data_IF_090999297841
#
_entry.id   IF_090999297841
#
_cell.length_a   1.000
_cell.length_b   1.000
_cell.length_c   1.000
_cell.angle_alpha   90.00
_cell.angle_beta   90.00
_cell.angle_gamma   90.00
#
_symmetry.space_group_name_H-M   'P 1'
#
loop_
_entity.id
_entity.type
_entity.pdbx_description
1 polymer ?
#
# COMPACT_ATOMS: atom_id res chain seq x y z
N UNK A 1 -4.34 -9.58 -0.77
CA UNK A 1 -4.68 -8.90 0.78
C UNK A 1 -3.82 -7.73 0.55
N UNK A 2 -4.64 -6.20 0.69
CA UNK A 2 -3.61 -5.02 0.75
C UNK A 2 -4.18 -4.18 1.41
N UNK A 3 -4.13 -2.74 1.85
CA UNK A 3 -4.09 -1.79 2.59
C UNK A 3 -5.41 -1.01 2.38
N UNK A 4 -6.11 -0.85 2.44
CA UNK A 4 -7.07 0.76 2.51
C UNK A 4 -7.04 1.42 3.31
N UNK A 5 -6.65 2.68 2.99
CA UNK A 5 -7.17 3.94 3.65
C UNK A 5 -7.84 4.97 2.94
N UNK A 6 -8.99 5.49 3.95
CA UNK A 6 -9.69 6.36 3.52
C UNK A 6 -9.75 7.81 4.34
N UNK A 7 -10.00 8.98 3.83
CA UNK A 7 -9.05 10.18 4.93
C UNK A 7 -10.59 10.97 4.57
N UNK A 8 -11.16 11.61 6.00
CA UNK A 8 -11.91 12.78 6.19
C UNK A 8 -11.31 13.69 5.87
N UNK A 9 -10.22 14.44 5.70
CA UNK A 9 -9.41 15.56 5.73
C UNK A 9 -10.14 16.66 4.57
N UNK A 10 -10.78 17.85 5.50
CA UNK A 10 -11.28 18.69 4.30
C UNK A 10 -10.34 19.26 3.01
N UNK A 11 -9.16 19.45 3.29
CA UNK A 11 -8.20 19.60 2.47
C UNK A 11 -7.45 18.86 1.47
N UNK A 12 -6.49 18.81 0.48
CA UNK A 12 -5.93 17.83 0.10
C UNK A 12 -3.91 17.82 0.89
N UNK A 13 -3.91 18.21 1.77
CA UNK A 13 -2.96 18.52 2.23
C UNK A 13 -1.76 16.88 2.50
N UNK A 14 -3.04 16.04 2.12
CA UNK A 14 -2.46 14.54 2.59
C UNK A 14 -1.93 14.13 1.24
N UNK A 15 -2.20 14.55 0.46
CA UNK A 15 -2.09 14.31 -1.42
C UNK A 15 -0.53 14.52 -1.30
N UNK A 16 -0.34 15.91 -1.16
CA UNK A 16 0.80 16.98 -1.51
C UNK A 16 1.96 16.34 -0.45
N UNK A 17 2.00 16.03 0.90
CA UNK A 17 2.74 15.66 1.95
C UNK A 17 3.12 14.44 2.03
N UNK A 18 2.07 13.56 1.18
CA UNK A 18 2.64 12.10 1.27
C UNK A 18 2.43 11.62 2.73
N UNK A 19 1.41 11.91 3.22
CA UNK A 19 1.33 12.22 5.56
C UNK A 19 0.11 11.66 5.67
N UNK A 20 -0.63 11.36 6.38
CA UNK A 20 -1.61 10.93 7.23
C UNK A 20 -1.69 10.33 8.20
N UNK A 21 -2.20 11.09 8.86
CA UNK A 21 -2.97 10.45 10.88
C UNK A 21 -3.90 9.39 10.83
N UNK A 22 -3.77 8.58 11.16
CA UNK A 22 -4.99 7.95 11.53
C UNK A 22 -4.95 7.37 13.46
N UNK A 23 -6.03 7.62 13.82
CA UNK A 23 -5.98 7.37 15.16
C UNK A 23 -6.31 6.03 15.50
N UNK A 24 -5.10 5.47 16.85
CA UNK A 24 -4.83 3.65 17.06
C UNK A 24 -6.08 2.99 16.80
N UNK A 25 -7.16 3.79 17.57
CA UNK A 25 -9.20 3.40 17.59
C UNK A 25 -9.30 3.38 16.39
N UNK A 26 -9.07 3.81 15.17
CA UNK A 26 -9.29 3.53 13.55
C UNK A 26 -8.05 2.64 12.91
N UNK A 27 -7.52 1.76 13.65
CA UNK A 27 -6.19 1.27 13.14
C UNK A 27 -6.93 -0.31 12.85
N UNK A 28 -6.93 -1.12 11.98
CA UNK A 28 -7.31 -2.23 11.79
C UNK A 28 -8.90 -2.30 11.45
N UNK A 29 -10.00 -0.80 11.99
CA UNK A 29 -11.03 -0.54 11.53
C UNK A 29 -11.66 -1.64 10.47
N UNK A 30 -12.70 -2.18 10.12
CA UNK A 30 -13.08 -3.14 9.14
C UNK A 30 -11.96 -4.09 8.74
N UNK A 31 -11.29 -4.23 9.20
CA UNK A 31 -10.23 -5.64 9.45
C UNK A 31 -11.19 -6.50 9.68
N UNK A 32 -10.78 -7.89 9.28
CA UNK A 32 -11.69 -9.84 9.60
C UNK A 32 -10.85 -9.64 10.48
N UNK A 33 -11.51 -10.02 11.80
CA UNK A 33 -11.14 -10.60 13.06
C UNK A 33 -9.83 -11.52 12.78
N UNK A 34 -10.51 -12.20 12.29
CA UNK A 34 -8.99 -13.42 11.65
C UNK A 34 -8.14 -12.75 11.61
N UNK A 35 -8.04 -11.89 10.37
CA UNK A 35 -6.56 -10.98 10.05
C UNK A 35 -6.19 -10.27 10.66
N UNK A 36 -6.58 -9.32 12.06
CA UNK A 36 -6.06 -8.79 13.13
C UNK A 36 -5.81 -9.72 14.02
N UNK A 37 -6.13 -11.02 14.44
CA UNK A 37 -5.46 -11.73 15.38
C UNK A 37 -4.09 -12.37 14.66
N UNK A 38 -4.23 -12.44 13.21
CA UNK A 38 -2.95 -12.88 12.62
C UNK A 38 -1.89 -11.89 12.55
N UNK A 39 -2.31 -10.66 12.77
CA UNK A 39 -0.91 -9.94 12.42
C UNK A 39 -1.15 -8.52 13.05
N UNK A 40 -1.86 -8.49 14.09
CA UNK A 40 -2.13 -7.34 15.26
C UNK A 40 -0.39 -6.97 15.68
N UNK A 41 0.56 -7.85 16.09
CA UNK A 41 1.47 -7.77 16.79
C UNK A 41 2.64 -7.32 15.58
N UNK A 42 2.48 -7.71 14.39
CA UNK A 42 3.12 -7.97 13.07
C UNK A 42 2.54 -6.15 12.37
N UNK A 43 3.07 -5.26 12.88
CA UNK A 43 2.47 -3.87 12.16
C UNK A 43 3.56 -3.51 10.76
N UNK A 44 4.94 -4.12 10.84
CA UNK A 44 5.67 -4.32 9.62
C UNK A 44 5.29 -5.20 8.95
N UNK A 45 4.25 -5.91 8.79
CA UNK A 45 3.73 -6.97 8.07
C UNK A 45 2.79 -6.45 7.33
N UNK A 46 1.82 -5.64 7.93
CA UNK A 46 0.61 -5.23 7.38
C UNK A 46 0.94 -3.91 6.13
N UNK A 47 1.14 -3.40 7.36
CA UNK A 47 1.86 -2.27 5.88
C UNK A 47 2.69 -2.32 5.24
N UNK A 48 3.65 -3.20 4.81
CA UNK A 48 4.26 -3.91 3.92
C UNK A 48 3.00 -4.33 2.42
N UNK A 49 2.38 -4.53 2.64
CA UNK A 49 1.19 -4.96 1.43
C UNK A 49 1.06 -3.49 0.57
N UNK A 50 0.36 -4.38 -0.68
CA UNK A 50 -0.27 -2.98 -1.40
C UNK A 50 -1.50 -2.19 -0.63
N UNK A 51 -1.07 -0.96 -1.16
CA UNK A 51 -2.28 -0.03 -0.62
C UNK A 51 -2.85 0.82 -1.63
N UNK A 52 -3.91 0.53 -1.16
CA UNK A 52 -5.31 2.05 -1.87
C UNK A 52 -5.62 2.60 -0.38
N UNK A 53 -5.54 4.68 -1.57
CA UNK A 53 -5.76 5.49 -0.80
C UNK A 53 -6.84 6.30 -1.46
N UNK A 54 -7.81 6.58 -0.74
CA UNK A 54 -8.94 7.21 -1.12
C UNK A 54 -9.61 8.42 0.12
N UNK A 55 -10.11 9.53 -0.82
CA UNK A 55 -10.44 10.59 0.29
C UNK A 55 -12.01 9.71 0.63
N UNK A 56 -12.95 10.04 2.07
CA UNK A 56 -14.42 9.71 1.84
C UNK A 56 -15.13 10.45 0.95
N UNK A 57 -16.41 10.32 0.67
CA UNK A 57 -17.06 10.70 -0.33
C UNK A 57 -18.14 9.44 -1.25
N UNK A 58 -18.75 10.08 -1.54
CA UNK A 58 -19.69 9.24 -2.76
C UNK A 58 -19.23 8.60 -3.78
N UNK A 59 -17.90 8.96 -4.46
CA UNK A 59 -17.50 8.35 -5.61
C UNK A 59 -15.76 8.72 -5.58
N UNK A 60 -15.20 8.60 -4.77
CA UNK A 60 -14.00 9.17 -5.00
C UNK A 60 -13.21 9.16 -5.92
N UNK A 61 -11.81 9.55 -5.68
CA UNK A 61 -10.75 9.21 -6.39
C UNK A 61 -9.82 7.95 -5.44
N UNK A 62 -9.48 6.90 -6.34
CA UNK A 62 -9.25 6.34 -5.34
C UNK A 62 -7.17 5.94 -5.96
N UNK A 63 -6.60 6.28 -5.65
CA UNK A 63 -5.10 6.23 -5.83
C UNK A 63 -3.87 4.70 -5.18
N UNK A 64 -3.25 4.36 -6.15
CA UNK A 64 -2.56 2.98 -5.89
C UNK A 64 -1.66 3.79 -5.31
N UNK A 65 -0.95 3.41 -3.92
CA UNK A 65 0.27 3.80 -3.27
C UNK A 65 0.56 2.79 -2.43
N UNK A 66 1.92 3.36 -1.91
CA UNK A 66 3.03 2.31 -1.20
C UNK A 66 3.27 3.13 0.67
N UNK A 67 2.84 2.45 1.59
CA UNK A 67 3.34 2.88 3.26
C UNK A 67 4.89 3.03 2.92
N UNK A 68 5.65 4.02 3.47
CA UNK A 68 6.85 3.81 3.02
C UNK A 68 7.56 3.65 4.82
N UNK A 69 7.02 4.43 5.67
CA UNK A 69 7.03 4.64 7.07
C UNK A 69 5.74 4.46 8.00
N UNK A 70 5.57 4.14 9.11
CA UNK A 70 4.69 4.14 10.32
C UNK A 70 5.23 4.54 11.74
N UNK A 71 4.45 5.16 11.90
CA UNK A 71 5.06 5.37 13.41
C UNK A 71 3.98 6.16 13.94
N UNK A 72 4.06 5.70 15.77
CA UNK A 72 3.23 5.90 16.77
C UNK A 72 3.55 6.88 17.16
N UNK A 73 2.75 8.09 17.00
CA UNK A 73 2.60 9.62 17.74
C UNK A 73 1.49 9.57 18.72
N UNK A 74 1.49 9.69 20.20
CA UNK A 74 0.22 9.51 20.81
C UNK A 74 -0.34 8.82 20.97
N UNK A 75 -1.56 8.85 20.18
CA UNK A 75 -2.93 8.28 20.21
C UNK A 75 -3.25 8.08 18.49
N UNK A 76 -1.52 8.21 17.71
CA UNK A 76 -2.28 8.45 16.18
C UNK A 76 -1.21 7.56 15.82
N UNK A 77 -1.15 6.74 14.38
CA UNK A 77 0.13 6.53 13.60
C UNK A 77 0.02 7.77 12.57
N UNK A 78 1.17 7.93 12.53
CA UNK A 78 1.77 9.12 11.24
C UNK A 78 2.25 8.14 10.17
N UNK A 79 1.86 7.74 9.02
CA UNK A 79 1.77 7.21 8.23
C UNK A 79 2.55 7.90 7.03
N UNK A 80 3.77 7.90 6.44
CA UNK A 80 4.34 8.44 5.15
C UNK A 80 3.92 7.27 4.12
N UNK A 81 3.52 8.12 3.12
CA UNK A 81 2.93 6.93 1.62
C UNK A 81 3.57 7.75 0.68
N UNK A 82 3.70 6.88 -0.52
CA UNK A 82 4.14 7.71 -2.05
C UNK A 82 3.36 7.34 -2.82
N UNK A 83 2.13 7.96 -3.51
CA UNK A 83 1.63 8.13 -4.76
C UNK A 83 2.72 6.82 -5.93
N UNK A 84 2.14 5.70 -6.47
CA UNK A 84 2.50 5.12 -7.41
C UNK A 84 2.54 5.88 -8.72
N UNK A 85 1.34 6.62 -9.42
CA UNK A 85 1.54 7.45 -10.05
C UNK A 85 0.36 8.59 -10.17
N UNK A 86 -0.06 9.67 -10.22
CA UNK A 86 -1.01 10.78 -10.27
C UNK A 86 -2.50 10.16 -10.70
N UNK A 87 -2.49 9.14 -11.81
CA UNK A 87 -3.78 8.68 -12.28
C UNK A 87 -4.43 7.75 -11.34
N UNK A 88 -5.72 8.26 -10.80
CA UNK A 88 -6.95 7.24 -10.29
C UNK A 88 -7.77 6.61 -11.00
N UNK A 89 -8.37 5.79 -10.54
CA UNK A 89 -9.42 5.28 -10.61
C UNK A 89 -10.71 5.96 -9.68
N UNK A 90 -12.26 5.99 -9.88
CA UNK A 90 -13.30 6.56 -9.56
C UNK A 90 -14.01 4.99 -8.71
N UNK A 91 -14.41 5.05 -7.57
CA UNK A 91 -15.31 3.91 -6.86
C UNK A 91 -15.93 3.95 -7.80
N UNK A 92 -16.68 4.55 -8.42
CA UNK A 92 -17.72 4.05 -9.67
C UNK A 92 -17.39 2.60 -10.93
N UNK A 93 -15.75 2.96 -10.92
CA UNK A 93 -15.24 1.97 -11.67
C UNK A 93 -14.93 1.18 -11.03
N UNK A 94 -15.05 0.77 -10.20
CA UNK A 94 -14.91 -0.56 -9.58
C UNK A 94 -16.08 -1.47 -8.38
N UNK A 95 -17.43 -0.31 -8.69
CA UNK A 95 -18.39 -0.57 -7.70
C UNK A 95 -18.69 -2.52 -7.83
N UNK A 96 -18.56 -2.99 -9.12
CA UNK A 96 -18.65 -4.22 -9.49
C UNK A 96 -18.31 -5.41 -8.68
N UNK A 97 -17.31 -4.91 -8.07
CA UNK A 97 -16.06 -5.83 -7.23
C UNK A 97 -15.96 -5.72 -6.02
N UNK A 98 -16.46 -4.73 -5.29
CA UNK A 98 -16.76 -3.95 -4.47
C UNK A 98 -16.81 -5.57 -2.97
N UNK A 99 -17.55 -5.90 -3.22
CA UNK A 99 -17.69 -7.46 -2.44
C UNK A 99 -16.46 -8.20 -2.28
N UNK A 100 -15.71 -7.98 -3.64
CA UNK A 100 -14.73 -8.68 -3.88
C UNK A 100 -13.55 -8.48 -3.26
N UNK A 101 -13.14 -7.15 -3.08
CA UNK A 101 -12.06 -6.21 -2.54
C UNK A 101 -12.52 -6.25 -1.02
N UNK A 102 -13.79 -6.39 -0.58
CA UNK A 102 -14.16 -6.45 0.94
C UNK A 102 -14.15 -4.75 0.96
N UNK A 103 -14.78 -3.82 0.62
CA UNK A 103 -14.89 -2.84 0.68
C UNK A 103 -16.55 -2.62 0.88
N UNK A 104 -17.09 -1.79 2.01
CA UNK A 104 -18.55 -1.44 2.42
C UNK A 104 -18.81 -0.31 2.30
N UNK A 105 -19.86 0.28 2.16
CA UNK A 105 -20.23 1.55 1.70
C UNK A 105 -19.79 2.49 3.48
N UNK A 106 -20.16 1.77 4.39
CA UNK A 106 -19.82 2.69 5.30
C UNK A 106 -18.29 2.80 5.32
N UNK A 107 -17.72 1.82 5.18
CA UNK A 107 -15.75 2.26 4.85
C UNK A 107 -15.27 3.52 4.25
N UNK A 108 -16.11 4.12 3.29
CA UNK A 108 -16.14 5.30 2.32
C UNK A 108 -16.82 6.88 3.39
N UNK A 109 -17.37 6.81 4.34
CA UNK A 109 -17.21 7.62 4.94
C UNK A 109 -16.80 8.25 5.76
N UNK A 110 -15.55 7.53 6.48
CA UNK A 110 -15.29 7.52 7.96
C UNK A 110 -13.48 7.44 7.25
N UNK A 111 -12.76 8.20 8.39
CA UNK A 111 -11.09 7.95 8.49
C UNK A 111 -10.64 6.39 9.02
N UNK A 112 -10.33 5.91 8.50
CA UNK A 112 -9.26 4.10 8.77
C UNK A 112 -8.47 3.62 7.89
N UNK A 113 -8.06 2.74 9.00
CA UNK A 113 -6.57 1.98 8.28
C UNK A 113 -7.25 0.97 8.07
N UNK A 114 -7.98 -0.51 7.09
CA UNK A 114 -8.06 -1.06 7.20
C UNK A 114 -7.02 -2.40 6.41
N UNK A 115 -6.79 -3.73 7.05
CA UNK A 115 -6.02 -4.88 6.11
C UNK A 115 -7.15 -5.57 5.62
N UNK A 116 -7.44 -5.44 4.09
CA UNK A 116 -8.41 -6.48 3.10
C UNK A 116 -7.70 -7.18 2.91
N UNK A 117 -8.69 -8.63 2.88
CA UNK A 117 -7.75 -9.67 2.45
C UNK A 117 -8.24 -9.96 1.03
N UNK A 118 -9.01 -9.38 0.64
CA UNK A 118 -9.28 -9.41 -1.15
C UNK A 118 -7.91 -8.68 -1.67
N UNK A 119 -8.24 -9.34 -3.66
CA UNK A 119 -7.26 -9.55 -4.19
C UNK A 119 -6.95 -8.24 -4.73
N UNK A 120 -6.08 -7.33 -5.66
CA UNK A 120 -5.53 -6.57 -6.20
C UNK A 120 -5.36 -6.71 -7.70
N UNK A 121 -5.26 -8.41 -7.35
CA UNK A 121 -4.81 -9.07 -8.95
C UNK A 121 -6.38 -9.14 -9.16
N UNK A 122 -7.42 -9.08 -8.41
CA UNK A 122 -9.05 -9.49 -9.30
C UNK A 122 -9.40 -8.39 -9.70
N UNK A 123 -8.57 -7.00 -9.25
CA UNK A 123 -9.14 -5.59 -9.98
C UNK A 123 -7.88 -5.56 -10.97
N UNK A 124 -6.82 -6.09 -11.21
CA UNK A 124 -6.15 -6.14 -12.23
C UNK A 124 -6.97 -7.06 -13.22
N UNK A 125 -7.91 -8.58 -13.14
CA UNK A 125 -8.15 -9.30 -14.12
C UNK A 125 -9.50 -8.61 -14.86
N UNK A 126 -10.31 -7.98 -13.67
CA UNK A 126 -11.61 -7.30 -13.84
C UNK A 126 -11.22 -5.53 -15.02
N UNK A 127 -9.88 -5.74 -14.82
CA UNK A 127 -9.58 -3.99 -15.56
C UNK A 127 -9.11 -4.64 -16.79
N UNK A 128 -8.96 -5.99 -17.34
CA UNK A 128 -8.50 -6.38 -18.57
C UNK A 128 -9.69 -6.26 -19.07
N UNK A 129 -10.77 -6.55 -18.39
CA UNK A 129 -12.42 -6.62 -19.34
C UNK A 129 -13.04 -5.00 -19.04
N UNK A 130 -12.82 -4.71 -18.18
CA UNK A 130 -14.06 -2.89 -18.02
C UNK A 130 -13.73 -1.73 -17.79
N UNK A 131 -12.31 -1.81 -17.92
CA UNK A 131 -11.39 -0.30 -16.91
C UNK A 131 -10.93 0.26 -18.41
N UNK A 132 -10.98 1.38 -18.38
CA UNK A 132 -9.88 2.59 -19.24
C UNK A 132 -8.47 2.18 -19.65
N UNK A 133 -8.33 1.60 -20.86
CA UNK A 133 -6.72 1.30 -21.00
C UNK A 133 -5.68 1.65 -19.75
N UNK A 134 -6.09 3.14 -19.49
CA UNK A 134 -4.68 3.84 -19.02
C UNK A 134 -5.05 3.49 -17.15
N UNK A 135 -5.97 2.95 -16.86
CA UNK A 135 -6.12 2.39 -15.55
C UNK A 135 -5.67 0.93 -15.42
N UNK A 136 -6.29 0.11 -16.38
CA UNK A 136 -5.48 -1.27 -16.58
C UNK A 136 -4.05 -1.18 -16.75
N UNK A 137 -3.05 -0.03 -17.12
CA UNK A 137 -1.23 -0.40 -17.30
C UNK A 137 -1.17 -0.03 -16.27
N UNK A 138 -1.69 0.87 -15.47
CA UNK A 138 -1.31 1.65 -14.10
C UNK A 138 -1.20 0.22 -13.39
N UNK A 139 -2.54 -0.28 -13.26
CA UNK A 139 -2.50 -1.45 -12.07
C UNK A 139 -1.84 -2.15 -12.02
N UNK A 140 -1.31 -2.77 -13.71
CA UNK A 140 -0.11 -3.83 -13.96
C UNK A 140 1.17 -3.39 -13.48
N UNK A 141 1.38 -1.99 -13.91
CA UNK A 141 2.87 -1.83 -13.16
C UNK A 141 2.87 -1.42 -12.24
N UNK A 142 2.26 -0.78 -11.49
CA UNK A 142 1.86 -1.15 -10.09
C UNK A 142 2.27 -2.19 -8.81
N UNK A 143 1.16 -3.75 -9.43
CA UNK A 143 1.34 -4.92 -9.18
C UNK A 143 2.63 -5.75 -9.53
N UNK A 144 3.28 -5.18 -10.84
CA UNK A 144 4.74 -5.66 -10.98
C UNK A 144 5.94 -5.23 -10.45
N UNK A 145 6.31 -4.13 -9.62
CA UNK A 145 6.94 -3.13 -8.92
C UNK A 145 6.93 -3.48 -6.97
N UNK A 146 5.63 -4.26 -7.31
CA UNK A 146 5.66 -4.96 -5.95
C UNK A 146 5.97 -6.27 -5.91
N UNK A 147 5.66 -6.80 -6.78
CA UNK A 147 6.20 -8.68 -7.19
C UNK A 147 7.91 -8.27 -6.68
N UNK A 148 8.63 -7.79 -7.96
CA UNK A 148 9.89 -7.14 -7.88
C UNK A 148 10.11 -7.00 -6.60
N UNK A 149 10.05 -6.43 -5.90
CA UNK A 149 10.46 -6.09 -4.28
C UNK A 149 10.07 -7.09 -3.82
N UNK A 150 9.10 -7.76 -3.66
CA UNK A 150 9.04 -9.10 -2.31
C UNK A 150 10.21 -10.79 -3.18
N UNK A 151 10.52 -10.58 -4.37
CA UNK A 151 11.66 -11.08 -5.02
C UNK A 151 12.96 -10.62 -4.18
N UNK A 152 13.02 -9.57 -4.81
CA UNK A 152 14.38 -8.46 -3.66
C UNK A 152 14.96 -8.99 -2.58
N UNK A 153 13.95 -8.59 -2.00
CA UNK A 153 13.98 -9.36 -0.24
C UNK A 153 14.09 -10.56 0.21
N UNK A 154 13.58 -11.43 -0.51
CA UNK A 154 14.09 -12.60 -0.15
C UNK A 154 14.99 -13.10 -0.79
N UNK A 155 15.55 -12.37 -1.89
CA UNK A 155 17.01 -12.91 -2.47
C UNK A 155 17.92 -12.53 -1.62
N UNK A 156 17.76 -10.75 -1.21
CA UNK A 156 18.72 -10.51 0.17
C UNK A 156 18.38 -11.75 1.74
N UNK A 157 17.82 -11.44 1.77
CA UNK A 157 17.55 -12.74 2.93
C UNK A 157 18.08 -14.35 2.80
N UNK A 158 17.94 -14.50 1.73
CA UNK A 158 18.45 -15.79 1.36
C UNK A 158 19.81 -16.02 1.00
N UNK A 159 20.52 -14.51 0.55
CA UNK A 159 21.92 -14.35 0.66
C UNK A 159 22.57 -14.06 1.85
N UNK A 160 22.36 -13.82 2.73
CA UNK A 160 23.20 -12.53 4.05
C UNK A 160 22.45 -13.42 5.34
N UNK A 161 21.72 -14.74 5.05
CA UNK A 161 21.47 -15.36 6.45
C UNK A 161 20.65 -14.09 7.55
N UNK A 162 19.79 -14.89 8.34
CA UNK A 162 18.60 -13.95 9.40
C UNK A 162 19.56 -13.29 10.23
N UNK A 163 20.13 -11.49 9.63
CA UNK A 163 20.39 -10.59 10.38
C UNK A 163 19.23 -9.42 9.53
N UNK A 164 19.31 -9.31 11.00
CA UNK A 164 17.54 -7.85 11.13
C UNK A 164 18.29 -7.05 10.75
N UNK A 165 18.48 -6.71 9.14
CA UNK A 165 19.36 -5.55 8.77
C UNK A 165 17.93 -4.56 8.81
N UNK A 166 17.74 -3.84 9.69
CA UNK A 166 16.98 -2.76 9.68
C UNK A 166 17.78 -1.74 8.01
N UNK A 167 17.09 -1.96 7.49
CA UNK A 167 17.74 -0.93 5.92
C UNK A 167 16.41 0.18 6.46
N UNK A 168 17.29 1.04 6.61
CA UNK A 168 17.08 2.78 6.86
C UNK A 168 17.74 2.94 5.23
N UNK A 169 16.91 2.87 4.09
CA UNK A 169 16.87 3.31 2.59
C UNK A 169 17.48 4.72 2.86
N UNK A 170 18.31 5.51 3.40
CA UNK A 170 18.93 7.07 2.46
C UNK A 170 18.35 7.00 1.04
N UNK A 171 17.24 7.62 0.49
CA UNK A 171 17.59 7.72 -1.25
C UNK A 171 18.53 8.96 -1.62
N UNK A 172 19.81 8.49 -1.66
CA UNK A 172 20.51 9.25 -2.69
C UNK A 172 20.39 8.52 -3.77
N UNK A 173 20.02 9.34 -4.75
CA UNK A 173 20.15 8.28 -6.53
C UNK A 173 22.03 8.92 -6.71
N UNK A 174 22.78 7.85 -6.33
CA UNK A 174 23.70 7.51 -7.65
C UNK A 174 24.29 6.05 -7.72
N UNK A 175 24.44 6.16 -9.04
CA UNK A 175 24.86 5.12 -9.73
C UNK A 175 25.08 3.52 -9.04
N UNK A 176 23.94 2.90 -9.02
CA UNK A 176 23.71 1.26 -8.90
C UNK A 176 24.44 0.60 -9.58
N UNK A 177 26.36 1.00 -9.33
CA UNK A 177 27.36 -0.06 -10.19
C UNK A 177 26.82 -1.64 -9.78
N UNK A 178 27.14 -2.50 -11.00
CA UNK A 178 25.90 -3.88 -10.71
C UNK A 178 26.70 -4.27 -9.55
N UNK A 179 25.68 -5.43 -8.94
CA UNK A 179 25.60 -6.31 -8.04
C UNK A 179 27.13 -6.84 -8.11
N UNK A 180 27.89 -6.94 -9.35
CA UNK A 180 28.83 -8.33 -9.87
C UNK A 180 29.85 -7.24 -9.29
N UNK A 181 30.09 -5.74 -9.09
CA UNK A 181 31.26 -4.78 -8.99
C UNK A 181 31.57 -4.92 -7.65
N UNK A 182 30.58 -5.17 -6.64
CA UNK A 182 30.73 -5.42 -5.13
C UNK A 182 31.13 -6.68 -4.60
N UNK A 183 30.67 -7.86 -5.31
CA UNK A 183 31.04 -8.99 -5.06
C UNK A 183 33.04 -9.26 -5.34
N UNK A 184 33.27 -9.01 -6.40
CA UNK A 184 34.80 -8.60 -7.16
C UNK A 184 35.84 -7.76 -6.30
N UNK A 185 34.87 -6.98 -5.42
CA UNK A 185 35.77 -5.75 -4.33
C UNK A 185 36.32 -6.15 -3.78
N UNK A 186 35.41 -7.78 -2.92
CA UNK A 186 35.75 -8.21 -1.17
C UNK A 186 35.89 -9.41 -1.08
N UNK A 187 36.96 -10.41 -2.37
CA UNK A 187 37.39 -11.08 -2.58
C UNK A 187 38.80 -11.04 -3.06
#
# INVERSE_FOLDING_TARGET
MYNLIVIGYEDESWFENGVVEIATTRFLEYTKESVIEKFKDNIEVIYGYPCLIMKEGKNPDIYLCRISTVALNGRYYEIKFKIFNNNCFKYSDIESLVDKLDIRQQEITRTHWALKEGSLNDLLKYSESNLPGNSRKILKDYLDSFVQRIHIKEHLFSSFGVLSARLTIHNNTENIESVTDFIQKNI
#
